data_IF_633217856444
#
_entry.id   IF_633217856444
#
_cell.length_a   1.000
_cell.length_b   1.000
_cell.length_c   1.000
_cell.angle_alpha   90.00
_cell.angle_beta   90.00
_cell.angle_gamma   90.00
#
_symmetry.space_group_name_H-M   'P 1'
#
loop_
_entity.id
_entity.type
_entity.pdbx_description
1 polymer ?
#
# COMPACT_ATOMS: atom_id res chain seq x y z
N UNK A 1 22.66 40.96 -60.96
CA UNK A 1 21.74 40.18 -60.90
C UNK A 1 21.78 39.29 -59.96
N UNK A 2 21.56 39.23 -58.73
CA UNK A 2 21.79 39.44 -57.82
C UNK A 2 20.99 37.62 -56.94
N UNK A 3 22.26 36.94 -56.78
CA UNK A 3 21.63 35.74 -56.24
C UNK A 3 21.08 35.46 -54.95
N UNK A 4 19.67 35.08 -55.41
CA UNK A 4 18.85 34.46 -54.16
C UNK A 4 19.34 33.53 -53.15
N UNK A 5 19.65 34.33 -51.90
CA UNK A 5 20.23 33.41 -50.70
C UNK A 5 19.09 33.02 -49.87
N UNK A 6 19.09 31.69 -50.32
CA UNK A 6 17.81 30.86 -49.38
C UNK A 6 18.35 30.64 -47.96
N UNK A 7 17.51 31.48 -46.63
CA UNK A 7 18.13 31.36 -45.35
C UNK A 7 17.52 30.52 -45.22
N UNK A 8 18.53 29.33 -44.73
CA UNK A 8 18.13 27.78 -44.39
C UNK A 8 17.98 28.49 -42.98
N UNK A 9 16.75 28.33 -42.23
CA UNK A 9 16.26 28.76 -40.74
C UNK A 9 16.70 27.31 -40.08
N UNK A 10 18.11 27.67 -39.82
CA UNK A 10 18.47 26.35 -39.10
C UNK A 10 17.81 26.73 -37.50
N UNK A 11 16.54 26.33 -36.97
CA UNK A 11 16.04 26.68 -35.63
C UNK A 11 16.98 26.31 -34.98
N UNK A 12 17.08 26.92 -34.14
CA UNK A 12 18.09 26.50 -32.94
C UNK A 12 17.15 25.50 -32.21
N UNK A 13 17.14 24.42 -32.29
CA UNK A 13 16.58 23.08 -31.04
C UNK A 13 16.52 22.75 -30.04
N UNK A 14 17.93 23.56 -29.47
CA UNK A 14 18.13 23.13 -28.00
C UNK A 14 16.97 23.39 -27.04
N UNK A 15 16.47 24.44 -27.16
CA UNK A 15 16.06 25.43 -26.20
C UNK A 15 14.08 24.67 -26.33
N UNK A 16 13.76 24.99 -28.01
CA UNK A 16 12.66 24.28 -27.97
C UNK A 16 12.44 22.79 -27.50
N UNK A 17 13.15 21.72 -27.41
CA UNK A 17 13.24 20.16 -27.44
C UNK A 17 13.23 20.40 -25.55
N UNK A 18 13.96 21.60 -25.07
CA UNK A 18 13.78 21.22 -23.32
C UNK A 18 12.15 21.67 -22.96
N UNK A 19 11.70 22.67 -23.89
CA UNK A 19 10.05 23.03 -23.37
C UNK A 19 9.08 22.09 -23.57
N UNK A 20 9.12 21.64 -24.57
CA UNK A 20 8.57 20.03 -24.89
C UNK A 20 8.35 19.16 -23.95
N UNK A 21 9.44 18.60 -23.28
CA UNK A 21 9.65 18.00 -22.43
C UNK A 21 9.09 18.46 -20.86
N UNK A 22 9.33 19.89 -20.76
CA UNK A 22 8.45 20.43 -19.33
C UNK A 22 7.28 19.90 -20.16
N UNK A 23 6.26 20.38 -21.18
CA UNK A 23 5.38 20.59 -20.96
C UNK A 23 4.76 19.12 -21.49
N UNK A 24 5.12 17.92 -21.68
CA UNK A 24 4.87 16.53 -21.96
C UNK A 24 4.29 16.19 -20.21
N UNK A 25 5.91 16.41 -19.42
CA UNK A 25 6.11 16.49 -17.85
C UNK A 25 4.74 16.51 -17.32
N UNK A 26 4.16 18.07 -17.81
CA UNK A 26 2.91 18.87 -17.16
C UNK A 26 1.64 18.04 -17.17
N UNK A 27 1.26 17.43 -18.91
CA UNK A 27 0.37 17.23 -18.89
C UNK A 27 0.44 15.07 -18.38
N UNK A 28 1.70 14.45 -18.07
CA UNK A 28 1.63 13.42 -17.52
C UNK A 28 1.13 13.75 -15.96
N UNK A 29 1.64 14.58 -15.68
CA UNK A 29 1.54 14.82 -14.16
C UNK A 29 -0.19 15.26 -14.03
N UNK A 30 -0.75 16.13 -14.88
CA UNK A 30 -2.40 16.34 -15.14
C UNK A 30 -3.07 14.71 -14.98
N UNK A 31 -2.82 13.86 -15.65
CA UNK A 31 -3.43 13.05 -15.69
C UNK A 31 -2.89 12.15 -15.05
N UNK A 32 -1.87 11.83 -14.09
CA UNK A 32 -1.84 11.00 -12.84
C UNK A 32 -2.54 11.46 -11.92
N UNK A 33 -2.39 13.12 -11.49
CA UNK A 33 -3.08 13.45 -10.30
C UNK A 33 -4.89 13.25 -10.54
N UNK A 34 -5.20 13.27 -11.77
CA UNK A 34 -6.53 13.36 -12.03
C UNK A 34 -6.94 11.46 -11.67
N UNK A 35 -6.17 10.88 -12.43
CA UNK A 35 -6.78 9.39 -11.74
C UNK A 35 -6.64 9.28 -10.13
N UNK A 36 -5.63 9.88 -9.83
CA UNK A 36 -5.67 9.68 -8.07
C UNK A 36 -6.41 9.93 -7.90
N UNK A 37 -7.12 11.55 -8.16
CA UNK A 37 -8.38 12.18 -7.40
C UNK A 37 -9.85 11.29 -7.58
N UNK A 38 -9.46 10.17 -8.73
CA UNK A 38 -10.57 9.52 -8.86
C UNK A 38 -11.12 8.64 -8.12
N UNK A 39 -12.68 8.66 -8.17
CA UNK A 39 -13.34 7.93 -6.90
C UNK A 39 -13.17 6.43 -7.19
N UNK A 40 -12.52 5.90 -8.09
CA UNK A 40 -12.48 4.67 -8.30
C UNK A 40 -11.20 4.58 -7.77
N UNK A 41 -9.66 5.01 -7.77
CA UNK A 41 -8.91 5.07 -7.39
C UNK A 41 -8.52 4.88 -6.27
N UNK A 42 -9.55 6.30 -5.36
CA UNK A 42 -9.57 6.29 -3.84
C UNK A 42 -10.92 4.90 -3.19
N UNK A 43 -11.55 4.99 -3.57
CA UNK A 43 -12.19 3.35 -3.41
C UNK A 43 -11.13 2.71 -2.92
N UNK A 44 -10.17 1.83 -3.60
CA UNK A 44 -9.37 0.98 -3.30
C UNK A 44 -8.31 1.41 -2.98
N UNK A 45 -7.49 2.67 -3.16
CA UNK A 45 -6.42 3.05 -2.31
C UNK A 45 -6.17 4.26 -1.84
N UNK A 46 -7.56 4.71 -1.53
CA UNK A 46 -7.44 5.67 -0.32
C UNK A 46 -7.86 5.43 0.89
N UNK A 47 -7.95 6.45 1.81
CA UNK A 47 -7.63 6.54 2.95
C UNK A 47 -9.05 5.62 3.34
N UNK A 48 -9.19 4.27 3.59
CA UNK A 48 -9.86 3.32 4.31
C UNK A 48 -10.43 2.67 3.00
N UNK A 49 -9.57 3.03 1.72
CA UNK A 49 -9.95 1.95 0.73
C UNK A 49 -10.34 0.41 0.93
N UNK A 50 -10.61 -0.78 -0.29
CA UNK A 50 -10.49 -1.76 0.54
C UNK A 50 -8.85 -2.49 -0.03
N UNK A 51 -7.99 -1.86 -0.40
CA UNK A 51 -6.95 -2.71 -0.15
C UNK A 51 -6.28 -2.40 0.97
N UNK A 52 -6.28 -0.93 1.46
CA UNK A 52 -5.81 -0.32 3.05
C UNK A 52 -6.47 -1.42 4.22
N UNK A 53 -7.70 -1.06 3.72
CA UNK A 53 -8.53 -2.54 4.95
C UNK A 53 -7.52 -3.42 5.47
N UNK A 54 -7.82 -4.18 3.90
CA UNK A 54 -7.39 -5.85 3.92
C UNK A 54 -6.18 -5.56 4.39
N UNK A 55 -4.90 -4.86 3.99
CA UNK A 55 -3.83 -4.96 3.99
C UNK A 55 -3.30 -4.26 5.61
N UNK A 56 -3.92 -3.46 5.89
CA UNK A 56 -4.02 -2.94 7.47
C UNK A 56 -4.43 -3.79 8.50
N UNK A 57 -5.65 -5.14 8.45
CA UNK A 57 -6.14 -5.68 8.99
C UNK A 57 -4.86 -7.34 9.08
N UNK A 58 -4.27 -7.43 7.85
CA UNK A 58 -3.61 -8.36 7.68
C UNK A 58 -2.19 -8.09 8.37
N UNK A 59 -1.19 -7.28 8.70
CA UNK A 59 -0.53 -6.26 9.49
C UNK A 59 -0.68 -6.44 11.13
N UNK A 60 -1.81 -5.56 11.70
CA UNK A 60 -2.23 -5.76 12.80
C UNK A 60 -2.37 -7.21 12.87
N UNK A 61 -2.94 -7.61 12.53
CA UNK A 61 -3.15 -8.96 13.34
C UNK A 61 -2.09 -9.76 13.49
N UNK A 62 -1.33 -10.17 12.27
CA UNK A 62 0.42 -10.71 12.45
C UNK A 62 1.27 -9.86 13.51
N UNK A 63 1.15 -8.67 13.57
CA UNK A 63 1.88 -8.01 14.76
C UNK A 63 1.32 -8.54 16.22
N UNK A 64 -0.01 -8.48 15.90
CA UNK A 64 -0.47 -8.94 17.70
C UNK A 64 -0.58 -10.67 18.30
N UNK A 65 -0.49 -11.10 16.73
CA UNK A 65 -0.76 -12.88 17.31
C UNK A 65 0.21 -13.67 16.55
N UNK A 66 1.80 -13.24 16.14
CA UNK A 66 2.42 -13.73 15.31
C UNK A 66 1.88 -15.01 14.39
N UNK A 67 0.89 -14.60 13.89
CA UNK A 67 -0.12 -15.73 13.14
C UNK A 67 -0.73 -14.79 11.86
N UNK A 68 -1.00 -15.62 10.91
CA UNK A 68 -1.63 -15.40 9.78
C UNK A 68 -3.32 -15.18 10.00
N UNK A 69 -3.44 -13.81 9.72
CA UNK A 69 -5.19 -14.14 9.99
C UNK A 69 -5.99 -12.61 9.26
N UNK A 70 -6.69 -12.09 9.42
CA UNK A 70 -7.54 -11.20 9.24
C UNK A 70 -8.23 -10.42 9.77
N UNK A 71 -8.62 -10.41 11.00
CA UNK A 71 -9.42 -9.28 12.17
C UNK A 71 -8.68 -8.86 12.37
N UNK A 72 -9.46 -7.62 12.26
CA UNK A 72 -9.35 -5.82 13.00
C UNK A 72 -9.06 -6.37 14.23
N UNK A 73 -8.17 -5.05 14.36
CA UNK A 73 -8.54 -4.74 16.26
C UNK A 73 -9.80 -4.63 16.63
N UNK A 74 -10.09 -5.94 18.01
CA UNK A 74 -11.10 -5.46 18.67
C UNK A 74 -10.53 -5.13 20.53
N UNK A 75 -11.29 -4.49 21.18
CA UNK A 75 -10.44 -4.67 22.50
C UNK A 75 -10.73 -5.96 23.36
N UNK A 76 -9.65 -6.61 23.64
CA UNK A 76 -9.43 -8.00 24.26
C UNK A 76 -10.63 -7.58 25.32
N UNK A 77 -11.33 -8.84 24.82
CA UNK A 77 -12.00 -9.62 26.51
C UNK A 77 -11.29 -10.77 26.81
N UNK A 78 -10.71 -10.21 27.98
CA UNK A 78 -10.20 -10.65 29.23
C UNK A 78 -11.15 -12.31 29.46
N UNK A 79 -12.11 -12.06 29.65
CA UNK A 79 -13.49 -12.97 29.79
C UNK A 79 -13.02 -14.35 29.22
N UNK A 80 -13.04 -14.27 27.72
CA UNK A 80 -13.05 -15.59 26.90
C UNK A 80 -11.58 -16.33 27.19
N UNK A 81 -12.05 -17.43 27.36
CA UNK A 81 -10.30 -18.45 26.77
C UNK A 81 -9.77 -18.08 25.84
N UNK A 82 -10.52 -18.31 24.58
CA UNK A 82 -10.53 -18.19 22.93
C UNK A 82 -9.25 -16.69 22.88
N UNK A 83 -8.33 -17.24 22.28
CA UNK A 83 -7.34 -15.88 21.98
C UNK A 83 -6.60 -16.56 21.11
N UNK A 84 -6.58 -16.51 19.92
CA UNK A 84 -5.88 -16.85 18.61
C UNK A 84 -4.60 -17.12 19.16
N UNK A 85 -3.29 -16.13 19.84
CA UNK A 85 -2.22 -15.99 20.19
C UNK A 85 -2.36 -17.19 21.10
N UNK A 86 -2.79 -18.08 21.56
CA UNK A 86 -3.07 -18.52 23.06
C UNK A 86 -3.66 -19.89 22.84
N UNK A 87 -4.49 -19.82 22.31
CA UNK A 87 -5.81 -21.20 22.09
C UNK A 87 -6.44 -21.36 20.22
N UNK A 88 -6.21 -22.59 20.24
CA UNK A 88 -6.64 -22.54 18.78
C UNK A 88 -7.18 -24.18 17.98
N UNK A 89 -8.11 -24.25 17.52
CA UNK A 89 -8.22 -26.06 17.28
C UNK A 89 -9.04 -26.81 18.55
N UNK A 90 -9.08 -25.98 19.40
CA UNK A 90 -9.05 -27.04 21.18
C UNK A 90 -8.10 -27.68 22.03
N UNK A 91 -7.24 -26.80 21.42
CA UNK A 91 -5.68 -26.62 22.11
C UNK A 91 -4.85 -25.65 22.49
N UNK A 92 -3.97 -25.81 23.38
CA UNK A 92 -3.13 -24.24 23.48
C UNK A 92 -1.88 -24.48 22.66
N UNK A 93 -1.53 -23.61 22.46
CA UNK A 93 -0.19 -23.46 21.40
C UNK A 93 0.97 -23.38 22.81
N UNK A 94 1.10 -23.00 23.81
CA UNK A 94 1.65 -23.26 25.36
C UNK A 94 2.23 -25.17 25.40
N UNK A 95 3.53 -25.44 25.13
CA UNK A 95 4.14 -26.25 25.98
C UNK A 95 3.96 -26.58 27.42
N UNK A 96 3.00 -27.77 27.94
CA UNK A 96 2.83 -28.12 29.10
C UNK A 96 3.47 -29.37 29.75
N UNK A 97 4.53 -30.00 30.31
CA UNK A 97 4.70 -31.25 30.91
C UNK A 97 3.42 -32.05 30.91
N UNK A 98 4.01 -33.51 30.16
CA UNK A 98 3.14 -34.44 30.08
C UNK A 98 2.69 -35.02 31.53
N UNK A 99 3.58 -34.92 32.81
CA UNK A 99 3.13 -35.47 33.62
C UNK A 99 3.13 -34.23 34.73
N UNK A 100 2.06 -34.91 35.34
CA UNK A 100 1.29 -33.56 36.84
C UNK A 100 2.97 -33.08 37.50
N UNK A 101 2.79 -32.14 38.19
CA UNK A 101 3.71 -31.64 39.32
C UNK A 101 3.64 -32.70 39.97
N UNK A 102 5.23 -32.97 40.88
CA UNK A 102 5.17 -33.79 41.80
C UNK A 102 4.04 -33.42 42.90
N UNK A 103 3.69 -34.08 44.21
CA UNK A 103 2.36 -33.25 45.47
C UNK A 103 3.68 -33.85 46.00
N UNK A 104 3.77 -32.50 46.97
CA UNK A 104 4.45 -32.42 48.08
C UNK A 104 4.02 -33.66 49.24
#
# INVERSE_FOLDING_TARGET
MDGIKHKSNILDQQGQTLVEYILLLAVVVSLTTFVFKSDYWQSYFGPDGKFDSVFRARIEYSYRHALGGKDFYSQPNYGDRNHDSYYGNGATRFFRPREAYPAN
#
